data_IF_168581704002
#
_entry.id   IF_168581704002
#
_cell.length_a   1.000
_cell.length_b   1.000
_cell.length_c   1.000
_cell.angle_alpha   90.00
_cell.angle_beta   90.00
_cell.angle_gamma   90.00
#
_symmetry.space_group_name_H-M   'P 1'
#
loop_
_entity.id
_entity.type
_entity.pdbx_description
1 polymer ?
#
# COMPACT_ATOMS: atom_id res chain seq x y z
N UNK A 1 6.26 6.36 24.87
CA UNK A 1 6.61 5.31 24.29
C UNK A 1 4.94 4.32 23.56
N UNK A 2 5.01 4.15 22.74
CA UNK A 2 3.67 3.22 22.21
C UNK A 2 3.98 1.51 22.52
N UNK A 3 3.10 0.95 22.36
CA UNK A 3 2.84 -0.53 22.76
C UNK A 3 3.02 -1.17 20.92
N UNK A 4 1.89 -0.13 20.05
CA UNK A 4 2.93 -0.73 18.53
C UNK A 4 2.74 0.93 18.01
N UNK A 5 3.58 0.19 16.71
CA UNK A 5 3.93 1.20 15.87
C UNK A 5 3.77 0.55 14.53
N UNK A 6 2.44 1.35 13.72
CA UNK A 6 1.64 0.59 12.30
C UNK A 6 2.11 1.50 10.75
N UNK A 7 2.73 1.19 10.55
CA UNK A 7 3.09 1.95 9.00
C UNK A 7 2.14 0.71 7.73
N UNK A 8 1.18 1.70 6.81
CA UNK A 8 0.69 1.03 5.88
C UNK A 8 0.84 2.11 4.43
N UNK A 9 1.28 1.28 3.38
CA UNK A 9 2.04 1.86 1.81
C UNK A 9 2.72 2.97 2.02
N UNK A 10 3.85 3.20 3.08
CA UNK A 10 4.36 4.71 3.25
C UNK A 10 6.00 4.45 3.04
N UNK A 11 6.41 2.87 3.74
CA UNK A 11 8.00 2.78 3.66
C UNK A 11 8.50 2.67 2.43
N UNK A 12 7.86 2.10 1.64
CA UNK A 12 7.98 1.05 0.00
C UNK A 12 9.02 2.59 -0.83
N UNK A 13 8.19 3.80 -0.45
CA UNK A 13 8.95 5.15 -1.29
C UNK A 13 10.19 5.55 -0.54
N UNK A 14 10.75 5.29 0.85
CA UNK A 14 12.15 5.34 1.14
C UNK A 14 13.16 4.78 0.56
N UNK A 15 14.46 5.65 0.08
CA UNK A 15 15.77 4.87 -0.20
C UNK A 15 16.35 3.93 1.30
N UNK A 16 17.36 2.93 0.95
CA UNK A 16 17.62 2.36 2.43
C UNK A 16 18.32 3.49 3.39
N UNK A 17 18.77 4.26 3.06
CA UNK A 17 20.08 4.95 4.40
C UNK A 17 18.49 5.94 4.92
N UNK A 18 17.83 6.70 4.11
CA UNK A 18 16.36 7.50 5.29
C UNK A 18 15.14 6.44 6.16
N UNK A 19 15.41 5.62 5.63
CA UNK A 19 14.32 4.05 5.74
C UNK A 19 14.88 3.61 7.29
N UNK A 20 16.74 3.29 7.16
CA UNK A 20 17.42 3.16 8.43
C UNK A 20 17.22 4.11 9.76
N UNK A 21 17.16 5.28 9.52
CA UNK A 21 16.86 6.26 10.05
C UNK A 21 15.84 6.61 10.69
N UNK A 22 14.74 6.19 9.81
CA UNK A 22 13.23 6.15 10.53
C UNK A 22 13.44 4.43 11.25
N UNK A 23 13.83 3.66 10.87
CA UNK A 23 13.47 2.81 12.01
C UNK A 23 14.24 2.76 13.25
N UNK A 24 15.43 3.62 13.36
CA UNK A 24 16.27 4.07 14.50
C UNK A 24 15.13 4.84 15.42
N UNK A 25 14.46 6.37 14.55
CA UNK A 25 13.61 6.48 15.02
C UNK A 25 12.71 6.28 16.10
N UNK A 26 11.68 5.20 15.21
CA UNK A 26 10.69 4.37 15.36
C UNK A 26 11.20 3.73 16.51
N UNK A 27 12.63 3.29 16.95
CA UNK A 27 13.10 2.30 18.09
C UNK A 27 12.75 3.49 19.21
N UNK A 28 13.10 3.84 19.53
CA UNK A 28 13.09 5.11 20.40
C UNK A 28 11.31 5.38 20.87
N UNK A 29 10.27 5.53 20.20
CA UNK A 29 9.30 5.44 19.77
C UNK A 29 8.21 4.02 20.48
N UNK A 30 8.59 2.92 20.42
CA UNK A 30 8.18 1.55 20.81
C UNK A 30 8.76 1.48 22.08
N UNK A 31 8.01 0.81 22.96
CA UNK A 31 8.52 0.24 24.78
C UNK A 31 8.83 -1.13 24.26
N UNK A 32 10.02 -1.15 25.48
CA UNK A 32 10.12 -3.05 25.68
C UNK A 32 8.94 -3.76 25.51
N UNK A 33 9.06 -4.75 24.59
CA UNK A 33 8.00 -5.73 24.11
C UNK A 33 6.90 -5.04 23.48
N UNK A 34 7.23 -4.04 23.08
CA UNK A 34 6.11 -3.62 22.04
C UNK A 34 6.04 -3.97 20.67
N UNK A 35 5.67 -3.62 19.71
CA UNK A 35 5.70 -4.12 18.19
C UNK A 35 6.09 -3.18 17.21
N UNK A 36 6.81 -3.38 16.25
CA UNK A 36 6.81 -2.15 14.82
C UNK A 36 6.15 -3.31 13.95
N UNK A 37 4.86 -2.46 13.18
CA UNK A 37 4.62 -3.68 11.84
C UNK A 37 4.50 -2.73 10.77
N UNK A 38 5.55 -3.23 9.89
CA UNK A 38 5.26 -2.50 8.62
C UNK A 38 4.41 -3.43 7.08
N UNK A 39 3.07 -2.75 7.18
CA UNK A 39 2.30 -3.56 5.88
C UNK A 39 2.74 -2.75 4.63
N UNK A 40 4.33 -2.70 4.01
CA UNK A 40 4.41 -2.78 2.67
C UNK A 40 4.49 -4.06 2.48
N UNK A 41 5.16 -4.03 0.40
CA UNK A 41 5.12 -4.97 0.10
C UNK A 41 6.80 -4.54 -0.61
N UNK A 42 7.65 -4.88 0.19
CA UNK A 42 8.95 -4.93 0.35
C UNK A 42 9.99 -5.80 -0.11
N UNK A 43 10.13 -5.48 -2.11
CA UNK A 43 10.82 -6.68 -2.29
C UNK A 43 11.95 -6.93 -1.92
N UNK A 44 12.64 -8.77 -1.45
CA UNK A 44 13.75 -8.75 -0.92
C UNK A 44 14.75 -10.00 -2.21
N UNK A 45 15.46 -9.31 -3.07
CA UNK A 45 16.39 -10.05 -4.15
C UNK A 45 17.06 -10.99 -3.66
N UNK A 46 17.37 -11.18 -2.25
CA UNK A 46 17.78 -12.64 -1.30
C UNK A 46 16.72 -13.44 -1.45
N UNK A 47 15.75 -13.14 -1.55
CA UNK A 47 14.57 -14.47 -1.64
C UNK A 47 13.66 -14.76 -2.76
N UNK A 48 14.21 -15.04 -3.63
CA UNK A 48 13.29 -14.93 -5.29
C UNK A 48 11.94 -16.02 -4.94
N UNK A 49 12.29 -17.12 -4.61
CA UNK A 49 11.47 -17.80 -4.65
C UNK A 49 10.05 -17.32 -3.29
N UNK A 50 10.39 -17.06 -2.27
CA UNK A 50 9.26 -16.28 -1.77
C UNK A 50 8.17 -15.24 -2.48
N UNK A 51 9.37 -14.31 -3.08
CA UNK A 51 9.01 -13.27 -4.03
C UNK A 51 7.89 -13.75 -5.14
N UNK A 52 8.18 -14.66 -6.01
CA UNK A 52 8.06 -15.52 -6.83
C UNK A 52 6.26 -16.31 -6.22
N UNK A 53 6.18 -16.54 -5.11
CA UNK A 53 4.99 -17.76 -4.56
C UNK A 53 4.12 -16.29 -3.92
N UNK A 54 4.95 -15.53 -2.90
CA UNK A 54 3.75 -14.35 -2.87
C UNK A 54 3.11 -13.33 -4.16
N UNK A 55 3.99 -13.24 -5.39
CA UNK A 55 3.39 -12.84 -6.63
C UNK A 55 1.56 -13.65 -7.21
N UNK A 56 2.54 -15.33 -7.18
CA UNK A 56 1.33 -16.06 -7.52
C UNK A 56 0.14 -15.74 -7.01
N UNK A 57 0.50 -16.24 -5.53
CA UNK A 57 -0.70 -15.77 -4.49
C UNK A 57 -1.54 -14.76 -4.70
N UNK A 58 -1.08 -13.22 -4.55
CA UNK A 58 -1.73 -12.21 -4.64
C UNK A 58 -2.19 -11.67 -6.16
N UNK A 59 -2.09 -12.17 -7.33
CA UNK A 59 -2.48 -12.14 -8.31
C UNK A 59 -3.89 -13.29 -8.57
N UNK A 60 -3.10 -14.95 -7.89
CA UNK A 60 -4.49 -15.37 -7.99
C UNK A 60 -6.19 -14.99 -7.18
N UNK A 61 -5.48 -14.53 -5.71
CA UNK A 61 -6.65 -13.26 -5.10
C UNK A 61 -7.26 -12.37 -5.82
N UNK A 62 -6.43 -11.39 -6.67
CA UNK A 62 -6.63 -10.42 -7.48
C UNK A 62 -8.10 -10.82 -8.45
N UNK A 63 -7.49 -12.01 -9.40
CA UNK A 63 -8.45 -12.53 -10.45
C UNK A 63 -9.54 -12.96 -9.39
N UNK A 64 -9.73 -13.55 -8.57
CA UNK A 64 -10.66 -14.58 -7.93
C UNK A 64 -11.68 -13.06 -7.44
N UNK A 65 -11.50 -11.95 -6.91
CA UNK A 65 -11.96 -10.95 -6.07
C UNK A 65 -12.45 -10.24 -7.62
N UNK A 66 -12.33 -10.03 -8.65
CA UNK A 66 -12.71 -9.82 -9.82
C UNK A 66 -13.85 -10.26 -10.53
N UNK A 67 -13.65 -11.94 -10.27
CA UNK A 67 -14.84 -12.65 -10.74
C UNK A 67 -15.36 -12.59 -9.88
N UNK A 68 -15.60 -12.36 -8.21
CA UNK A 68 -16.41 -12.07 -7.73
C UNK A 68 -17.06 -10.59 -7.94
N UNK A 69 -16.95 -9.66 -8.94
CA UNK A 69 -17.15 -8.64 -9.08
C UNK A 69 -16.47 -7.41 -8.83
N UNK A 70 -15.35 -7.57 -7.68
CA UNK A 70 -14.47 -6.21 -7.45
C UNK A 70 -14.20 -5.39 -8.94
N UNK A 71 -14.52 -4.07 -8.70
CA UNK A 71 -14.20 -3.17 -9.98
C UNK A 71 -12.75 -3.38 -10.10
N UNK A 72 -12.10 -3.29 -11.41
CA UNK A 72 -10.71 -2.82 -11.87
C UNK A 72 -10.60 -1.66 -11.39
N UNK A 73 -9.50 -0.73 -11.14
CA UNK A 73 -9.32 0.74 -11.12
C UNK A 73 -10.21 1.69 -11.78
N UNK A 74 -9.85 1.28 -12.61
CA UNK A 74 -10.70 2.42 -14.18
C UNK A 74 -11.75 2.25 -14.20
N UNK A 75 -12.98 1.36 -13.60
CA UNK A 75 -13.81 1.00 -13.05
C UNK A 75 -14.19 1.59 -12.14
N UNK A 76 -13.38 1.51 -10.87
CA UNK A 76 -13.89 2.19 -9.70
C UNK A 76 -13.90 3.71 -9.89
N UNK A 77 -12.84 4.44 -10.49
CA UNK A 77 -12.92 5.82 -10.41
C UNK A 77 -14.48 6.23 -11.42
N UNK A 78 -14.68 5.32 -12.37
CA UNK A 78 -15.75 5.86 -13.27
C UNK A 78 -16.80 5.33 -12.26
N UNK A 79 -17.07 4.89 -11.15
CA UNK A 79 -18.02 4.95 -10.33
C UNK A 79 -18.03 5.67 -9.33
N UNK A 80 -16.64 5.99 -8.88
CA UNK A 80 -16.29 6.97 -7.86
C UNK A 80 -16.91 8.60 -8.61
N UNK A 81 -16.63 9.02 -9.71
CA UNK A 81 -17.39 10.14 -10.66
C UNK A 81 -18.92 10.11 -10.61
N UNK A 82 -19.60 8.97 -10.60
CA UNK A 82 -20.92 9.09 -10.48
C UNK A 82 -21.51 9.41 -9.45
N UNK A 83 -21.16 8.89 -8.04
CA UNK A 83 -21.10 9.57 -6.76
C UNK A 83 -21.47 11.00 -6.08
N UNK A 84 -22.70 11.11 -5.74
CA UNK A 84 -22.24 12.86 -5.55
C UNK A 84 -21.66 13.15 -4.56
N UNK A 85 -20.96 12.61 -3.31
CA UNK A 85 -19.66 13.11 -2.86
C UNK A 85 -18.85 12.98 -2.78
N UNK A 86 -18.08 12.30 -4.07
CA UNK A 86 -17.03 11.82 -4.47
C UNK A 86 -16.65 12.66 -5.80
N UNK A 87 -17.75 13.32 -7.11
CA UNK A 87 -17.78 13.55 -7.82
C UNK A 87 -16.59 14.47 -8.22
N UNK A 88 -17.01 15.35 -7.37
CA UNK A 88 -16.34 17.07 -8.07
C UNK A 88 -14.60 16.24 -7.08
N UNK A 89 -14.51 15.73 -6.20
CA UNK A 89 -12.82 15.46 -6.24
C UNK A 89 -12.46 14.21 -6.89
N UNK A 90 -13.07 13.58 -7.63
CA UNK A 90 -12.58 12.74 -8.76
C UNK A 90 -11.93 13.27 -9.70
N UNK A 91 -13.11 14.35 -10.27
CA UNK A 91 -12.73 15.35 -11.35
C UNK A 91 -11.51 16.56 -11.07
N UNK A 92 -11.03 16.56 -9.71
CA UNK A 92 -9.96 17.45 -8.79
C UNK A 92 -8.68 16.33 -9.39
N UNK A 93 -9.06 15.61 -8.77
CA UNK A 93 -7.91 14.51 -8.86
C UNK A 93 -6.96 14.38 -10.36
N UNK A 94 -7.94 13.81 -11.56
CA UNK A 94 -7.63 13.50 -12.64
C UNK A 94 -6.99 15.07 -13.12
N UNK A 95 -7.46 16.16 -12.92
CA UNK A 95 -7.03 17.52 -13.53
C UNK A 95 -5.61 17.44 -12.93
N UNK A 96 -4.98 16.72 -11.74
CA UNK A 96 -3.27 16.70 -11.03
C UNK A 96 -2.52 15.93 -11.50
N UNK A 97 -3.32 14.86 -11.21
CA UNK A 97 -2.92 13.11 -11.92
C UNK A 97 -2.85 12.88 -13.45
N UNK A 98 -4.18 13.09 -14.37
CA UNK A 98 -4.23 12.58 -15.34
C UNK A 98 -4.67 10.99 -15.00
N UNK A 99 -4.76 10.12 -16.37
CA UNK A 99 -5.04 8.41 -16.53
C UNK A 99 -3.81 8.11 -15.72
N UNK A 100 -2.69 8.27 -15.35
CA UNK A 100 -1.62 7.77 -14.75
C UNK A 100 -1.54 7.37 -13.25
N UNK A 101 -2.47 7.86 -12.52
CA UNK A 101 -2.87 7.47 -11.07
C UNK A 101 -3.89 6.20 -10.89
#
# INVERSE_FOLDING_TARGET
AYDAVLTATALHWFHAEPLADLYGRVAGLVRDGGVFMNADHMIDDTTPRINAAERAQRHARMDAAKEEGALDWSEWWQLAAKDPVLAAPTVRRFEIYGEHA
#
